data_IF_345349712778
#
_entry.id   IF_345349712778
#
_cell.length_a   1.000
_cell.length_b   1.000
_cell.length_c   1.000
_cell.angle_alpha   90.00
_cell.angle_beta   90.00
_cell.angle_gamma   90.00
#
_symmetry.space_group_name_H-M   'P 1'
#
loop_
_entity.id
_entity.type
_entity.pdbx_description
1 polymer ?
#
# COMPACT_ATOMS: atom_id res chain seq x y z
N UNK A 1 12.89 69.85 29.31
CA UNK A 1 12.49 68.16 30.00
C UNK A 1 12.11 67.08 29.29
N UNK A 2 12.37 66.13 28.69
CA UNK A 2 12.13 65.07 27.71
C UNK A 2 11.44 63.76 28.69
N UNK A 3 10.53 63.36 28.80
CA UNK A 3 10.27 62.34 29.62
C UNK A 3 10.58 60.91 29.23
N UNK A 4 12.08 59.96 29.58
CA UNK A 4 12.32 58.89 29.19
C UNK A 4 11.10 58.01 29.33
N UNK A 5 10.44 57.51 28.37
CA UNK A 5 9.89 56.40 28.48
C UNK A 5 10.30 54.77 28.86
N UNK A 6 10.91 54.59 30.14
CA UNK A 6 11.07 53.51 30.82
C UNK A 6 9.94 52.29 29.33
N UNK A 7 10.28 52.05 28.69
CA UNK A 7 10.07 50.65 28.14
C UNK A 7 10.33 49.51 28.77
N UNK A 8 9.66 48.99 29.65
CA UNK A 8 9.72 47.80 30.68
C UNK A 8 9.07 46.65 29.37
N UNK A 9 10.40 45.96 29.07
CA UNK A 9 10.86 44.99 28.19
C UNK A 9 10.13 43.81 29.60
N UNK A 10 8.83 43.20 28.91
CA UNK A 10 8.33 42.33 29.62
C UNK A 10 9.13 41.08 29.35
N UNK A 11 10.32 40.68 29.49
CA UNK A 11 10.89 39.44 29.02
C UNK A 11 9.88 38.42 29.40
N UNK A 12 8.81 38.30 28.65
CA UNK A 12 7.88 36.91 28.75
C UNK A 12 8.50 35.70 28.14
N UNK A 13 8.90 34.60 29.49
CA UNK A 13 9.50 33.40 28.61
C UNK A 13 9.24 33.08 27.16
N UNK A 14 9.73 32.88 26.50
CA UNK A 14 8.45 32.54 25.22
C UNK A 14 8.88 30.93 25.55
N UNK A 15 7.42 30.14 25.02
CA UNK A 15 7.80 28.96 25.24
C UNK A 15 8.85 27.93 24.27
N UNK A 16 9.79 27.39 24.58
CA UNK A 16 10.74 26.70 23.97
C UNK A 16 10.76 25.12 23.99
N UNK A 17 10.74 24.95 22.20
CA UNK A 17 10.45 23.32 21.83
C UNK A 17 11.67 22.55 22.15
N UNK A 18 12.10 21.95 22.86
CA UNK A 18 13.06 21.14 22.63
C UNK A 18 12.44 19.65 21.76
N UNK A 19 13.81 19.26 20.28
CA UNK A 19 14.08 18.41 19.51
C UNK A 19 14.54 17.13 20.17
N UNK A 20 14.11 16.24 19.80
CA UNK A 20 15.07 14.44 20.24
C UNK A 20 16.00 14.64 19.07
N UNK A 21 16.59 15.29 18.38
CA UNK A 21 17.41 15.43 17.91
C UNK A 21 18.61 16.60 18.40
N UNK A 22 18.57 16.94 19.50
CA UNK A 22 19.00 17.90 20.71
C UNK A 22 19.10 19.40 19.97
N UNK A 23 18.17 19.71 19.21
CA UNK A 23 17.98 20.98 18.24
C UNK A 23 16.82 21.86 19.45
N UNK A 24 16.88 23.41 19.90
CA UNK A 24 15.70 23.78 20.08
C UNK A 24 15.67 24.66 19.37
N UNK A 25 13.89 24.67 18.61
CA UNK A 25 12.87 25.73 18.13
C UNK A 25 12.93 27.14 18.87
N UNK A 26 14.00 28.19 17.84
CA UNK A 26 13.46 29.40 18.69
C UNK A 26 12.93 30.07 17.83
N UNK A 27 11.47 30.09 18.31
CA UNK A 27 10.12 30.87 17.62
C UNK A 27 8.86 30.22 18.62
N UNK A 28 7.97 31.13 18.62
CA UNK A 28 6.91 31.16 19.07
C UNK A 28 6.13 30.18 19.06
N UNK A 29 5.38 29.42 20.39
CA UNK A 29 4.26 28.18 19.85
C UNK A 29 2.92 28.95 19.48
N UNK A 30 2.39 28.96 18.58
CA UNK A 30 1.48 29.37 17.41
C UNK A 30 0.09 28.36 18.08
N UNK A 31 0.52 27.36 18.68
CA UNK A 31 -0.98 25.78 18.44
C UNK A 31 -0.42 24.51 19.01
N UNK A 32 -1.11 24.36 20.23
CA UNK A 32 -0.48 22.54 20.36
C UNK A 32 -1.50 22.00 20.35
N UNK A 33 -2.02 21.07 19.41
CA UNK A 33 -2.71 20.05 18.78
C UNK A 33 -2.27 18.75 19.02
N UNK A 34 -3.01 17.82 18.62
CA UNK A 34 -3.02 16.17 18.35
C UNK A 34 -1.70 15.81 17.15
N UNK A 35 -1.85 16.99 15.90
CA UNK A 35 -1.53 16.85 14.90
C UNK A 35 -0.18 17.40 15.12
N UNK A 36 0.39 18.15 16.19
CA UNK A 36 1.99 18.38 16.54
C UNK A 36 1.84 19.80 17.06
N UNK A 37 2.73 20.56 16.99
CA UNK A 37 3.14 21.77 17.80
C UNK A 37 3.30 22.74 16.84
N UNK A 38 2.57 23.50 16.79
CA UNK A 38 2.72 24.71 15.41
C UNK A 38 3.16 25.92 15.98
N UNK A 39 5.07 25.84 15.36
CA UNK A 39 5.11 26.77 15.75
C UNK A 39 5.80 28.09 14.51
N UNK A 40 6.21 29.01 14.55
CA UNK A 40 6.64 30.15 13.72
C UNK A 40 5.32 31.35 14.17
N UNK A 41 5.78 32.57 13.18
CA UNK A 41 4.71 33.29 12.75
C UNK A 41 4.00 33.28 11.36
N UNK A 42 4.15 34.40 10.83
CA UNK A 42 3.68 34.53 9.09
C UNK A 42 3.85 32.99 8.90
N UNK A 43 5.26 31.86 8.81
CA UNK A 43 5.30 31.13 7.97
C UNK A 43 5.09 29.50 8.90
N UNK A 44 4.30 30.01 9.90
CA UNK A 44 3.88 28.60 10.46
C UNK A 44 4.58 27.31 10.26
N UNK A 45 5.32 26.72 10.68
CA UNK A 45 5.26 24.94 10.51
C UNK A 45 4.80 23.91 11.91
N UNK A 46 4.08 22.96 11.54
CA UNK A 46 3.81 21.63 12.27
C UNK A 46 5.02 21.07 12.48
N UNK A 47 5.49 20.71 14.02
CA UNK A 47 6.54 19.62 14.44
C UNK A 47 5.64 18.63 15.16
N UNK A 48 6.02 17.48 14.22
CA UNK A 48 5.30 16.07 14.96
C UNK A 48 5.54 15.65 16.43
N UNK A 49 5.09 15.18 16.66
CA UNK A 49 5.37 14.56 18.37
C UNK A 49 6.24 13.64 18.63
N UNK A 50 7.11 12.83 17.14
CA UNK A 50 8.23 12.39 17.13
C UNK A 50 9.14 13.11 17.00
N UNK A 51 9.45 14.54 16.98
CA UNK A 51 10.85 14.98 16.98
C UNK A 51 10.66 15.72 17.91
N UNK A 52 9.09 15.84 18.48
CA UNK A 52 9.19 16.73 20.13
C UNK A 52 9.72 15.86 21.11
N UNK A 53 10.50 16.63 21.76
CA UNK A 53 11.16 15.92 22.81
C UNK A 53 10.25 16.26 24.04
N UNK A 54 10.59 17.67 24.73
CA UNK A 54 9.92 18.47 25.41
C UNK A 54 9.57 19.78 25.10
N UNK A 55 8.43 20.68 25.95
CA UNK A 55 8.30 21.74 25.38
C UNK A 55 8.24 22.36 27.44
N UNK A 56 9.28 23.49 27.36
CA UNK A 56 9.17 24.72 28.33
C UNK A 56 8.30 25.65 28.12
N UNK A 57 7.57 25.93 29.53
CA UNK A 57 7.14 27.34 29.56
C UNK A 57 5.26 26.88 29.56
N UNK A 58 4.29 27.91 29.60
CA UNK A 58 3.36 27.92 30.02
C UNK A 58 2.15 26.48 29.33
N UNK A 59 3.09 25.75 28.60
CA UNK A 59 2.17 24.63 28.12
C UNK A 59 2.30 23.41 28.34
N UNK A 60 3.41 23.52 28.80
CA UNK A 60 3.76 21.68 30.00
C UNK A 60 2.88 21.24 30.31
N UNK A 61 1.81 21.49 30.69
CA UNK A 61 1.00 20.56 31.37
C UNK A 61 0.44 19.83 30.65
N UNK A 62 -0.09 20.63 29.65
CA UNK A 62 -1.41 20.25 28.72
C UNK A 62 -1.03 19.26 27.53
N UNK A 63 0.35 19.08 27.61
CA UNK A 63 1.06 18.40 26.77
C UNK A 63 2.01 17.15 27.09
N UNK A 64 1.46 16.48 27.95
CA UNK A 64 1.78 15.36 28.76
C UNK A 64 1.57 14.20 28.34
N UNK A 65 0.04 14.43 27.79
CA UNK A 65 -0.70 12.98 26.98
C UNK A 65 -0.22 12.72 25.90
N UNK A 66 0.27 13.91 24.52
CA UNK A 66 1.13 13.59 23.33
C UNK A 66 2.46 13.80 23.68
N UNK A 67 3.33 14.17 24.36
CA UNK A 67 4.59 13.82 25.02
C UNK A 67 4.61 12.28 24.74
N UNK A 68 3.56 11.84 25.33
CA UNK A 68 3.79 10.16 25.69
C UNK A 68 3.66 9.39 24.40
N UNK A 69 2.83 9.42 23.96
CA UNK A 69 2.46 9.54 22.06
C UNK A 69 3.49 9.97 20.86
N UNK A 70 4.32 10.91 21.69
CA UNK A 70 5.41 11.38 20.94
C UNK A 70 6.84 10.39 21.11
N UNK A 71 6.92 9.56 22.37
CA UNK A 71 7.83 8.85 22.60
C UNK A 71 7.70 7.90 22.44
N UNK A 72 6.21 7.12 22.04
CA UNK A 72 6.29 6.03 20.84
C UNK A 72 6.38 6.21 19.73
N UNK A 73 5.72 7.38 19.25
CA UNK A 73 6.03 7.23 17.44
C UNK A 73 7.89 7.90 17.27
N UNK A 74 8.58 8.39 17.90
CA UNK A 74 9.94 8.28 18.04
C UNK A 74 10.03 6.78 17.96
N UNK A 75 10.03 6.38 19.55
CA UNK A 75 10.50 5.04 19.41
C UNK A 75 10.33 4.02 18.40
N UNK A 76 9.26 3.99 17.94
CA UNK A 76 8.62 3.20 16.39
C UNK A 76 9.48 3.84 15.31
N UNK A 77 9.98 5.20 15.32
CA UNK A 77 10.75 5.41 13.71
C UNK A 77 12.16 4.90 14.19
N UNK A 78 12.64 5.28 15.59
CA UNK A 78 14.23 4.86 15.79
C UNK A 78 14.21 2.61 15.05
N UNK A 79 12.92 2.22 15.61
CA UNK A 79 12.81 0.95 15.30
C UNK A 79 13.01 0.73 13.76
N UNK A 80 11.77 1.15 13.20
CA UNK A 80 12.22 1.32 11.31
C UNK A 80 13.07 1.86 11.04
N UNK A 81 14.00 3.10 11.64
CA UNK A 81 15.19 3.32 10.77
C UNK A 81 16.42 2.10 10.83
N UNK A 82 16.41 1.55 12.14
CA UNK A 82 17.38 0.31 12.58
C UNK A 82 16.99 -1.42 11.53
N UNK A 83 15.85 -1.07 10.70
CA UNK A 83 15.23 -2.57 10.09
C UNK A 83 13.90 -2.98 11.25
N UNK A 84 13.79 -2.95 12.27
CA UNK A 84 13.54 -3.72 13.14
C UNK A 84 11.59 -3.53 13.45
N UNK A 85 11.42 -4.30 11.76
CA UNK A 85 9.65 -4.08 12.05
C UNK A 85 9.06 -4.59 12.84
N UNK A 86 9.23 -5.92 13.53
CA UNK A 86 8.71 -6.53 14.04
C UNK A 86 8.12 -5.86 15.44
N UNK A 87 9.12 -4.96 16.21
CA UNK A 87 9.59 -4.24 17.23
C UNK A 87 8.93 -3.13 16.88
N UNK A 88 8.53 -2.61 15.92
CA UNK A 88 8.05 -1.07 15.56
C UNK A 88 6.37 -1.48 15.69
N UNK A 89 5.87 -2.57 14.65
CA UNK A 89 4.52 -2.64 14.44
C UNK A 89 3.86 -2.69 15.74
N UNK A 90 3.85 -3.28 16.92
CA UNK A 90 3.23 -2.76 18.23
C UNK A 90 2.81 -1.48 18.59
N UNK A 91 3.98 -0.61 18.84
CA UNK A 91 3.59 0.58 18.82
C UNK A 91 2.97 1.49 17.72
N UNK A 92 3.37 1.05 16.96
CA UNK A 92 2.29 1.57 15.70
C UNK A 92 1.01 1.34 15.04
N UNK A 93 0.70 -0.11 15.99
CA UNK A 93 -0.54 -0.25 15.85
C UNK A 93 -1.48 0.69 17.19
N UNK A 94 -1.02 0.75 18.16
CA UNK A 94 -1.22 1.44 19.20
C UNK A 94 -1.50 2.90 19.05
N UNK A 95 -0.73 3.71 18.01
CA UNK A 95 -0.87 4.78 17.26
C UNK A 95 -1.49 4.91 16.04
N UNK A 96 -2.15 3.48 15.32
CA UNK A 96 -2.93 3.63 14.58
C UNK A 96 -4.23 3.76 15.15
N UNK A 97 -4.77 3.31 16.39
CA UNK A 97 -5.95 3.99 16.64
C UNK A 97 -6.01 4.97 17.14
N UNK A 98 -4.97 5.93 16.91
CA UNK A 98 -4.94 7.09 17.42
C UNK A 98 -5.15 8.43 16.04
N UNK A 99 -4.17 7.86 15.51
CA UNK A 99 -3.82 8.73 14.18
C UNK A 99 -4.37 8.21 13.20
N UNK A 100 -5.13 7.17 13.01
CA UNK A 100 -5.51 6.68 11.57
C UNK A 100 -6.20 7.84 10.29
N UNK A 101 -7.00 8.91 11.25
CA UNK A 101 -7.93 9.84 10.76
C UNK A 101 -7.59 11.38 11.11
N UNK A 102 -6.28 11.61 11.86
CA UNK A 102 -5.61 12.72 12.00
C UNK A 102 -4.70 13.35 11.06
N UNK A 103 -4.49 14.39 11.09
CA UNK A 103 -3.72 15.02 10.38
C UNK A 103 -2.03 15.38 10.68
N UNK A 104 -1.48 16.07 10.40
CA UNK A 104 -0.29 16.11 10.32
C UNK A 104 1.17 15.15 10.54
N UNK A 105 2.37 15.72 10.96
CA UNK A 105 3.32 14.54 10.86
C UNK A 105 3.46 13.42 11.31
N UNK A 106 2.84 13.68 12.38
CA UNK A 106 2.84 12.16 13.06
C UNK A 106 2.06 11.24 12.52
N UNK A 107 1.02 11.62 12.19
CA UNK A 107 -0.13 10.62 11.41
C UNK A 107 0.52 10.15 10.20
N UNK A 108 1.05 10.91 9.00
CA UNK A 108 1.85 10.52 7.98
C UNK A 108 3.04 9.61 9.10
N UNK A 109 4.12 9.42 9.74
CA UNK A 109 4.92 9.09 10.20
C UNK A 109 4.01 7.79 10.66
N UNK A 110 3.02 7.65 11.34
CA UNK A 110 2.37 5.68 12.01
C UNK A 110 2.15 5.73 10.54
N UNK A 111 1.36 5.84 9.57
CA UNK A 111 1.00 5.87 8.21
C UNK A 111 2.10 5.05 6.96
N UNK A 112 2.72 5.87 7.33
CA UNK A 112 3.96 5.11 6.45
C UNK A 112 4.69 3.95 7.00
N UNK A 113 4.88 4.39 8.64
CA UNK A 113 5.32 3.05 9.38
C UNK A 113 4.51 1.73 9.38
N UNK A 114 3.05 1.74 9.44
CA UNK A 114 2.12 0.96 9.06
C UNK A 114 2.26 0.21 8.02
N UNK A 115 2.55 0.93 6.52
CA UNK A 115 2.51 0.58 5.50
C UNK A 115 3.80 -0.37 5.70
N UNK A 116 5.02 0.23 5.69
CA UNK A 116 6.01 -0.55 5.92
C UNK A 116 6.18 -2.51 6.82
N UNK A 117 5.34 -1.80 8.06
CA UNK A 117 5.31 -3.43 8.92
C UNK A 117 4.50 -4.32 8.22
N UNK A 118 3.21 -3.85 7.43
CA UNK A 118 2.00 -4.62 7.01
C UNK A 118 2.91 -5.07 6.01
N UNK A 119 3.06 -4.38 4.88
CA UNK A 119 4.19 -4.79 3.74
C UNK A 119 5.53 -6.30 4.21
N UNK A 120 6.09 -5.98 5.08
CA UNK A 120 7.11 -6.72 5.59
C UNK A 120 7.03 -8.40 5.94
N UNK A 121 5.37 -7.70 6.67
CA UNK A 121 4.95 -9.04 6.91
C UNK A 121 3.99 -10.03 5.61
N UNK A 122 4.06 -9.64 4.12
CA UNK A 122 3.66 -9.82 3.45
C UNK A 122 2.04 -9.72 3.05
N UNK A 123 1.25 -8.79 3.99
CA UNK A 123 -0.17 -9.06 4.21
C UNK A 123 -0.07 -7.28 3.36
N UNK A 124 -0.48 -7.36 1.83
CA UNK A 124 -0.55 -6.50 0.96
C UNK A 124 -1.94 -5.86 0.88
N UNK A 125 -3.07 -6.66 1.59
CA UNK A 125 -4.42 -6.34 1.91
C UNK A 125 -4.35 -5.00 2.49
N UNK A 126 -3.83 -5.17 3.93
CA UNK A 126 -3.96 -4.53 5.17
C UNK A 126 -3.09 -3.28 4.61
N UNK A 127 -2.17 -3.37 4.12
CA UNK A 127 -1.43 -2.16 3.51
C UNK A 127 -1.88 -1.06 2.86
N UNK A 128 -2.88 -1.66 2.05
CA UNK A 128 -4.02 -0.31 1.25
C UNK A 128 -4.03 0.64 1.98
N UNK A 129 -4.79 0.37 2.78
CA UNK A 129 -5.27 1.11 4.02
C UNK A 129 -4.01 2.12 4.43
N UNK A 130 -3.35 2.01 5.15
CA UNK A 130 -2.27 2.75 5.44
C UNK A 130 -1.36 3.38 4.60
N UNK A 131 -1.31 3.14 3.13
CA UNK A 131 -0.71 3.42 1.85
C UNK A 131 -1.71 4.52 1.52
N UNK A 132 -3.16 4.64 1.46
CA UNK A 132 -3.83 5.54 0.91
C UNK A 132 -3.76 6.69 2.31
N UNK A 133 -3.97 6.21 3.32
CA UNK A 133 -3.20 7.70 4.29
C UNK A 133 -2.23 8.25 4.32
N UNK A 134 -1.47 7.89 4.04
CA UNK A 134 -0.29 8.15 3.55
C UNK A 134 -0.05 9.36 2.50
N UNK A 135 -0.74 8.75 1.37
CA UNK A 135 -0.94 9.29 0.17
C UNK A 135 -1.92 11.07 -0.01
N UNK A 136 -3.20 10.32 1.07
CA UNK A 136 -3.69 11.81 1.49
C UNK A 136 -2.82 12.67 2.36
N UNK A 137 -2.05 12.58 3.48
CA UNK A 137 -1.55 13.27 3.87
C UNK A 137 -0.50 13.76 3.22
N UNK A 138 0.68 13.21 1.74
CA UNK A 138 1.71 13.94 1.01
C UNK A 138 0.89 15.09 0.47
N UNK A 139 -0.16 14.58 -0.22
CA UNK A 139 -1.05 15.69 -1.06
C UNK A 139 -1.76 16.63 -0.23
N UNK A 140 -1.64 16.65 0.70
CA UNK A 140 -2.25 17.87 2.04
C UNK A 140 -1.04 18.50 2.67
N UNK A 141 0.21 18.21 1.21
CA UNK A 141 1.18 19.01 1.96
C UNK A 141 2.15 18.38 3.29
N UNK A 142 1.41 17.45 3.98
CA UNK A 142 2.74 17.09 5.24
C UNK A 142 3.83 16.40 4.86
N UNK A 143 5.17 16.73 5.50
CA UNK A 143 6.32 15.92 5.57
C UNK A 143 6.68 15.67 6.89
N UNK A 144 7.96 14.60 6.66
CA UNK A 144 8.46 13.94 7.95
C UNK A 144 9.62 14.74 8.72
N UNK A 145 9.82 15.33 9.72
CA UNK A 145 11.00 16.09 10.29
C UNK A 145 12.78 15.43 9.71
N UNK A 146 13.07 16.15 9.23
CA UNK A 146 14.65 15.80 8.71
C UNK A 146 14.56 14.52 7.49
N UNK A 147 13.52 14.80 6.91
CA UNK A 147 13.79 13.89 5.44
C UNK A 147 14.87 14.39 4.48
N UNK A 148 16.02 14.00 4.39
CA UNK A 148 16.60 13.16 3.37
C UNK A 148 17.07 12.07 3.36
N UNK A 149 16.17 11.04 2.72
CA UNK A 149 16.89 9.82 2.34
C UNK A 149 16.86 8.21 3.23
N UNK A 150 15.93 8.69 4.04
CA UNK A 150 15.51 7.18 4.56
C UNK A 150 14.63 6.60 3.57
N UNK A 151 14.75 5.75 2.65
CA UNK A 151 14.12 5.48 1.15
C UNK A 151 12.88 5.83 1.51
N UNK A 152 12.28 6.65 0.77
CA UNK A 152 10.32 6.74 0.69
C UNK A 152 9.76 5.44 0.02
N UNK A 153 8.87 5.44 0.81
CA UNK A 153 8.25 4.08 0.77
C UNK A 153 6.90 4.63 0.02
N UNK A 154 7.01 6.18 -0.34
CA UNK A 154 6.31 6.43 -1.40
C UNK A 154 6.80 6.93 -2.53
N UNK A 155 7.19 7.16 -3.79
CA UNK A 155 7.72 7.22 -5.26
C UNK A 155 7.54 8.98 -5.02
N UNK A 156 8.81 9.63 -5.20
CA UNK A 156 8.21 10.88 -5.06
C UNK A 156 7.64 11.44 -6.79
N UNK A 157 6.05 11.85 -6.63
CA UNK A 157 5.28 12.60 -7.83
C UNK A 157 4.01 11.67 -7.62
N UNK A 158 4.47 10.27 -8.08
CA UNK A 158 3.65 9.27 -7.93
C UNK A 158 2.47 8.92 -6.94
N UNK A 159 3.17 8.89 -5.65
CA UNK A 159 2.66 8.92 -4.45
C UNK A 159 2.04 7.01 -4.36
N UNK A 160 2.61 6.26 -5.90
CA UNK A 160 2.70 4.81 -5.49
C UNK A 160 3.53 4.41 -4.59
N UNK A 161 3.35 3.52 -4.30
CA UNK A 161 3.94 2.29 -3.45
C UNK A 161 4.42 1.22 -4.19
N UNK A 162 6.01 1.45 -4.44
CA UNK A 162 6.18 0.32 -5.72
C UNK A 162 6.28 -1.33 -5.46
N UNK A 163 6.15 -1.49 -4.42
CA UNK A 163 5.78 -3.13 -3.89
C UNK A 163 4.42 -3.16 -3.70
N UNK A 164 3.60 -2.70 -3.55
CA UNK A 164 1.97 -2.82 -3.22
C UNK A 164 1.51 -3.23 -4.53
N UNK A 165 1.77 -3.76 -5.57
CA UNK A 165 0.54 -3.57 -6.52
C UNK A 165 -0.84 -3.83 -6.67
N UNK A 166 -1.80 -3.72 -7.51
CA UNK A 166 -3.02 -4.15 -6.94
C UNK A 166 -3.23 -5.64 -7.59
N UNK A 167 -2.73 -6.49 -6.97
CA UNK A 167 -2.50 -8.02 -7.50
C UNK A 167 -2.64 -8.42 -5.79
N UNK A 168 -3.43 -9.22 -5.64
CA UNK A 168 -3.55 -9.93 -4.85
C UNK A 168 -4.15 -11.75 -4.84
N UNK A 169 -4.05 -12.44 -3.59
CA UNK A 169 -4.81 -13.69 -3.59
C UNK A 169 -6.34 -13.64 -3.11
N UNK A 170 -6.81 -14.33 -3.93
CA UNK A 170 -8.56 -14.70 -2.56
C UNK A 170 -8.18 -14.72 -1.14
N UNK A 171 -8.87 -13.83 -0.36
CA UNK A 171 -8.41 -13.55 1.18
C UNK A 171 -9.59 -13.56 1.58
N UNK A 172 -10.00 -13.49 3.10
CA UNK A 172 -11.56 -12.49 4.01
C UNK A 172 -10.82 -11.16 4.03
N UNK A 173 -9.81 -10.99 4.31
CA UNK A 173 -9.35 -9.57 3.67
C UNK A 173 -9.46 -8.71 2.75
N UNK A 174 -9.14 -9.44 1.79
CA UNK A 174 -9.67 -8.81 0.51
C UNK A 174 -10.68 -8.84 0.29
N UNK A 175 -11.86 -9.70 0.42
CA UNK A 175 -13.27 -9.37 0.29
C UNK A 175 -13.99 -7.77 1.24
N UNK A 176 -13.30 -8.00 2.60
CA UNK A 176 -14.10 -6.94 3.42
C UNK A 176 -13.26 -6.09 2.64
N UNK A 177 -11.84 -5.42 1.86
CA UNK A 177 -11.79 -4.35 1.43
C UNK A 177 -12.74 -4.25 -0.03
N UNK A 178 -12.97 -5.32 -0.61
CA UNK A 178 -13.88 -5.30 -1.96
C UNK A 178 -15.45 -4.77 -1.60
N UNK A 179 -15.66 -4.74 -0.52
CA UNK A 179 -16.62 -4.27 -0.26
C UNK A 179 -16.84 -3.44 0.69
N UNK A 180 -15.57 -2.61 0.97
CA UNK A 180 -15.63 -1.25 2.01
C UNK A 180 -16.13 -0.20 1.07
N UNK A 181 -17.01 0.77 1.54
CA UNK A 181 -17.48 1.48 0.89
C UNK A 181 -16.47 2.56 0.73
N UNK A 182 -16.86 3.52 -0.42
CA UNK A 182 -15.71 4.29 -1.67
C UNK A 182 -16.67 5.24 -1.32
N UNK A 183 -16.22 6.88 -0.60
CA UNK A 183 -16.49 7.91 -0.44
C UNK A 183 -16.08 8.64 -1.65
N UNK A 184 -16.69 10.14 -2.30
CA UNK A 184 -16.67 10.40 -3.34
C UNK A 184 -15.43 10.97 -3.97
N UNK A 185 -15.10 10.94 -5.84
CA UNK A 185 -14.07 11.74 -6.14
C UNK A 185 -13.49 13.05 -5.66
N UNK A 186 -12.71 13.18 -5.01
CA UNK A 186 -12.45 14.95 -4.84
C UNK A 186 -10.54 14.71 -4.84
N UNK A 187 -10.00 13.66 -4.90
CA UNK A 187 -8.46 13.97 -4.81
C UNK A 187 -8.49 11.87 -5.37
N UNK A 188 -6.76 12.19 -5.52
CA UNK A 188 -6.13 11.25 -5.67
C UNK A 188 -5.81 9.83 -5.17
N UNK A 189 -6.28 10.00 -3.44
CA UNK A 189 -6.45 9.31 -2.74
C UNK A 189 -7.56 8.45 -3.12
N UNK A 190 -8.57 8.98 -3.03
CA UNK A 190 -10.30 8.27 -3.66
C UNK A 190 -9.91 7.72 -4.61
N UNK A 191 -9.26 8.75 -5.57
CA UNK A 191 -9.21 7.78 -7.62
C UNK A 191 -8.31 6.73 -7.10
N UNK A 192 -7.33 6.37 -5.70
CA UNK A 192 -6.31 5.15 -5.93
C UNK A 192 -7.24 3.97 -5.42
N UNK A 193 -8.07 4.43 -4.58
CA UNK A 193 -9.08 3.60 -3.54
C UNK A 193 -9.62 2.86 -4.79
N UNK A 194 -10.64 3.41 -5.16
CA UNK A 194 -11.38 3.10 -6.30
C UNK A 194 -10.96 2.19 -7.10
N UNK A 195 -9.79 2.47 -8.30
CA UNK A 195 -9.00 1.39 -8.49
C UNK A 195 -8.85 0.19 -8.15
N UNK A 196 -8.26 0.52 -6.79
CA UNK A 196 -7.76 -0.68 -5.86
C UNK A 196 -8.93 -1.51 -5.61
N UNK A 197 -9.78 -1.14 -5.13
CA UNK A 197 -11.27 -1.12 -4.88
C UNK A 197 -11.88 -2.28 -6.47
N UNK A 198 -11.76 -1.46 -7.24
CA UNK A 198 -12.21 -2.23 -8.33
C UNK A 198 -11.48 -3.39 -8.69
N UNK A 199 -10.15 -4.09 -8.54
CA UNK A 199 -9.53 -4.45 -8.99
C UNK A 199 -9.56 -5.99 -7.97
N UNK A 200 -9.72 -5.69 -6.63
CA UNK A 200 -9.77 -6.57 -5.53
C UNK A 200 -11.67 -7.21 -5.89
N UNK A 201 -12.30 -6.18 -6.55
CA UNK A 201 -13.72 -6.86 -6.70
C UNK A 201 -13.60 -7.60 -8.04
N UNK A 202 -12.55 -7.20 -8.89
CA UNK A 202 -12.70 -8.10 -9.99
C UNK A 202 -11.79 -9.33 -9.76
N UNK A 203 -11.02 -9.50 -9.47
CA UNK A 203 -10.27 -10.82 -8.76
C UNK A 203 -11.49 -11.78 -7.80
N UNK A 204 -12.02 -11.05 -6.87
CA UNK A 204 -13.34 -11.67 -6.20
C UNK A 204 -14.40 -12.11 -7.28
N UNK A 205 -14.21 -11.82 -8.52
CA UNK A 205 -15.66 -12.24 -9.76
C UNK A 205 -16.63 -11.68 -9.22
N UNK A 206 -16.32 -10.31 -8.42
CA UNK A 206 -17.48 -9.10 -8.22
C UNK A 206 -17.64 -8.29 -9.42
N UNK A 207 -19.02 -7.68 -9.98
CA UNK A 207 -18.71 -6.36 -10.69
C UNK A 207 -18.04 -5.37 -9.91
N UNK A 208 -17.01 -5.06 -10.48
CA UNK A 208 -16.05 -3.53 -11.01
C UNK A 208 -16.76 -2.38 -11.53
N UNK A 209 -17.79 -1.36 -10.95
CA UNK A 209 -18.58 -0.75 -11.37
C UNK A 209 -17.90 0.22 -10.78
N UNK A 210 -16.92 0.77 -12.06
CA UNK A 210 -16.21 2.41 -11.57
C UNK A 210 -17.51 3.46 -12.22
N UNK A 211 -17.71 4.65 -10.87
CA UNK A 211 -18.53 5.19 -10.92
C UNK A 211 -18.28 6.42 -12.57
N UNK A 212 -19.36 6.32 -13.19
CA UNK A 212 -19.37 6.97 -14.19
C UNK A 212 -19.23 8.40 -14.83
N UNK A 213 -19.30 9.09 -13.62
CA UNK A 213 -19.91 10.50 -13.60
C UNK A 213 -18.36 11.74 -12.87
N UNK A 214 -17.31 10.92 -12.51
CA UNK A 214 -16.24 11.53 -12.20
C UNK A 214 -15.19 12.05 -12.98
N UNK A 215 -14.29 13.12 -13.16
CA UNK A 215 -13.67 13.26 -14.11
C UNK A 215 -12.09 12.50 -12.99
N UNK A 216 -11.37 12.15 -13.27
CA UNK A 216 -10.11 11.23 -13.06
C UNK A 216 -9.28 12.38 -13.05
N UNK A 217 -8.44 11.98 -12.47
CA UNK A 217 -6.61 13.08 -12.52
C UNK A 217 -6.12 12.91 -13.29
N UNK A 218 -5.81 13.30 -14.19
CA UNK A 218 -4.79 12.94 -15.52
C UNK A 218 -3.76 13.01 -15.24
N UNK A 219 -3.26 12.17 -14.20
CA UNK A 219 -1.65 11.57 -14.06
C UNK A 219 -1.34 10.21 -14.46
N UNK A 220 0.20 9.91 -15.17
CA UNK A 220 0.27 9.12 -15.70
C UNK A 220 -0.22 7.32 -14.94
N UNK A 221 -0.04 7.36 -13.97
CA UNK A 221 -0.05 6.30 -12.75
C UNK A 221 -1.64 5.72 -12.69
N UNK A 222 -2.38 7.12 -12.73
CA UNK A 222 -4.31 6.43 -12.56
C UNK A 222 -4.37 5.97 -14.03
N UNK A 223 -3.43 6.58 -14.90
CA UNK A 223 -3.71 5.86 -16.28
C UNK A 223 -3.47 4.64 -16.33
N UNK A 224 -2.24 4.33 -15.96
CA UNK A 224 -1.64 2.88 -15.72
C UNK A 224 -2.75 1.91 -14.70
N UNK A 225 -3.18 2.43 -13.62
CA UNK A 225 -3.89 1.29 -12.87
C UNK A 225 -5.43 1.12 -13.74
N UNK A 226 -5.75 2.34 -14.00
CA UNK A 226 -6.93 2.07 -14.80
C UNK A 226 -6.87 1.22 -15.85
N UNK A 227 -5.71 1.01 -16.89
CA UNK A 227 -5.79 0.09 -17.91
C UNK A 227 -5.29 -1.40 -17.35
N UNK A 228 -4.91 -1.61 -15.78
CA UNK A 228 -4.62 -2.59 -15.30
C UNK A 228 -5.76 -3.02 -15.30
N UNK A 229 -6.60 -2.56 -14.28
CA UNK A 229 -8.44 -2.51 -14.32
C UNK A 229 -9.11 -3.22 -15.08
N UNK A 230 -8.94 -2.17 -16.58
CA UNK A 230 -10.22 -2.42 -17.89
C UNK A 230 -9.34 -3.89 -18.66
N UNK A 231 -8.61 -3.84 -18.35
CA UNK A 231 -7.37 -5.44 -18.65
C UNK A 231 -8.53 -6.64 -18.53
N UNK A 232 -8.61 -6.71 -16.90
CA UNK A 232 -9.71 -7.62 -16.50
C UNK A 232 -11.46 -7.62 -16.36
N UNK A 233 -11.53 -6.40 -17.27
CA UNK A 233 -12.86 -6.69 -17.82
C UNK A 233 -13.64 -7.52 -18.60
N UNK A 234 -14.88 -8.06 -18.63
CA UNK A 234 -15.32 -9.16 -19.40
C UNK A 234 -15.72 -8.90 -20.55
N UNK A 235 -15.61 -7.62 -21.05
CA UNK A 235 -15.66 -7.02 -22.48
C UNK A 235 -14.45 -7.19 -22.60
N UNK A 236 -14.60 -8.02 -24.34
CA UNK A 236 -12.96 -8.43 -24.69
C UNK A 236 -12.81 -6.96 -25.39
N UNK A 237 -13.46 -6.37 -25.62
CA UNK A 237 -12.98 -5.03 -26.60
C UNK A 237 -12.21 -3.95 -25.87
N UNK A 238 -12.56 -3.78 -24.47
CA UNK A 238 -12.36 -2.86 -23.32
C UNK A 238 -10.86 -3.77 -22.98
N UNK A 239 -11.15 -4.81 -23.00
CA UNK A 239 -9.86 -5.92 -22.57
C UNK A 239 -8.55 -5.68 -23.58
N UNK A 240 -8.57 -5.59 -25.34
CA UNK A 240 -7.78 -5.59 -26.38
C UNK A 240 -7.31 -4.22 -26.11
N UNK A 241 -7.93 -3.19 -26.08
CA UNK A 241 -7.53 -1.61 -26.07
C UNK A 241 -6.72 -1.89 -24.65
N UNK A 242 -6.77 -2.50 -23.29
CA UNK A 242 -6.38 -2.49 -22.27
C UNK A 242 -4.80 -2.79 -22.08
N UNK A 243 -4.83 -4.05 -22.88
CA UNK A 243 -3.67 -5.19 -23.41
C UNK A 243 -2.42 -3.97 -24.52
N UNK A 244 -3.40 -3.33 -25.58
CA UNK A 244 -2.49 -2.18 -26.31
C UNK A 244 -1.85 -1.01 -25.62
N UNK A 245 -2.30 -0.56 -24.31
CA UNK A 245 -2.10 -0.05 -24.03
C UNK A 245 -1.05 0.00 -22.74
N UNK A 246 -1.08 -0.91 -21.95
CA UNK A 246 -0.01 -1.85 -21.03
C UNK A 246 0.96 -2.12 -21.93
N UNK A 247 0.91 -2.87 -22.89
CA UNK A 247 2.11 -3.36 -24.27
C UNK A 247 2.80 -1.86 -24.75
N UNK A 248 2.50 -1.15 -24.88
CA UNK A 248 2.76 0.24 -25.49
C UNK A 248 3.85 0.95 -24.24
N UNK A 249 3.71 0.70 -22.82
CA UNK A 249 4.23 1.23 -21.35
C UNK A 249 5.50 0.23 -21.47
N UNK A 250 5.42 -1.06 -21.64
CA UNK A 250 6.60 -2.23 -21.62
C UNK A 250 8.16 -1.76 -21.83
N UNK A 251 8.00 -0.90 -22.80
CA UNK A 251 9.28 -0.42 -23.29
C UNK A 251 9.50 0.59 -22.58
N UNK A 252 8.54 1.61 -21.81
CA UNK A 252 8.87 2.58 -21.24
C UNK A 252 9.63 2.45 -19.74
N UNK A 253 8.77 1.40 -19.00
CA UNK A 253 9.19 1.30 -18.10
C UNK A 253 9.99 -0.50 -17.74
N UNK A 254 10.96 -0.83 -18.79
CA UNK A 254 11.98 -1.55 -18.59
C UNK A 254 12.51 -1.47 -17.11
N UNK A 255 12.78 -2.60 -16.92
CA UNK A 255 13.37 -2.75 -15.56
C UNK A 255 13.33 -2.22 -14.04
N UNK A 256 11.55 -1.59 -14.77
CA UNK A 256 11.06 -0.77 -12.94
C UNK A 256 9.94 -1.84 -12.39
N UNK A 257 9.56 -1.29 -11.40
CA UNK A 257 8.27 -2.48 -11.11
C UNK A 257 7.44 -2.09 -11.83
N UNK A 258 7.02 -0.58 -12.57
CA UNK A 258 5.88 -0.53 -13.46
C UNK A 258 5.68 -1.40 -14.68
N UNK A 259 6.94 -2.15 -14.93
CA UNK A 259 7.42 -3.33 -15.85
C UNK A 259 6.76 -4.59 -15.21
N UNK A 260 6.77 -4.85 -13.99
CA UNK A 260 6.26 -6.06 -13.31
C UNK A 260 4.81 -5.90 -12.69
N UNK A 261 4.18 -4.53 -12.26
CA UNK A 261 2.98 -4.58 -12.79
C UNK A 261 2.53 -4.81 -13.82
N UNK A 262 2.67 -3.94 -15.16
CA UNK A 262 2.07 -4.44 -16.93
C UNK A 262 2.04 -5.44 -17.02
N UNK A 263 2.88 -6.74 -16.63
CA UNK A 263 2.82 -8.18 -17.24
C UNK A 263 2.34 -8.56 -16.39
N UNK A 264 2.49 -8.38 -14.71
CA UNK A 264 1.23 -9.08 -14.17
C UNK A 264 -0.39 -9.00 -14.67
N UNK A 265 -0.75 -7.62 -15.08
CA UNK A 265 -1.93 -7.24 -15.56
C UNK A 265 -2.45 -8.13 -16.71
N UNK A 266 -0.96 -7.71 -18.11
CA UNK A 266 -1.48 -8.45 -18.81
C UNK A 266 -1.19 -9.95 -19.04
N UNK A 267 -0.69 -10.74 -17.62
CA UNK A 267 -0.63 -12.34 -17.33
C UNK A 267 -2.09 -12.67 -17.10
N UNK A 268 -2.84 -11.69 -16.27
CA UNK A 268 -4.07 -12.08 -15.94
C UNK A 268 -4.83 -12.28 -16.93
N UNK A 269 -5.13 -11.29 -17.62
CA UNK A 269 -5.58 -10.81 -18.67
C UNK A 269 -5.79 -12.13 -19.81
N UNK A 270 -5.04 -11.96 -20.44
CA UNK A 270 -4.93 -13.00 -21.57
C UNK A 270 -4.85 -14.77 -20.69
N UNK A 271 -4.95 -14.64 -19.36
CA UNK A 271 -5.45 -16.22 -18.95
C UNK A 271 -7.36 -15.87 -18.89
N UNK A 272 -7.52 -14.95 -18.99
CA UNK A 272 -9.29 -15.12 -19.35
C UNK A 272 -10.05 -15.18 -20.63
N UNK A 273 -8.98 -15.65 -21.56
CA UNK A 273 -9.24 -15.54 -22.84
C UNK A 273 -9.89 -17.51 -22.96
N UNK A 274 -10.96 -17.46 -23.86
CA UNK A 274 -11.64 -18.92 -23.75
C UNK A 274 -10.58 -20.57 -24.27
N UNK A 275 -9.94 -19.62 -25.69
CA UNK A 275 -9.20 -20.50 -26.33
C UNK A 275 -7.96 -20.95 -25.44
N UNK A 276 -7.23 -21.88 -25.02
CA UNK A 276 -6.17 -22.38 -24.38
C UNK A 276 -5.00 -21.82 -25.14
N UNK A 277 -4.91 -22.10 -26.22
CA UNK A 277 -3.96 -21.33 -27.62
C UNK A 277 -3.50 -19.70 -26.89
N UNK A 278 -4.83 -18.88 -26.89
CA UNK A 278 -4.51 -17.57 -26.59
C UNK A 278 -4.61 -16.98 -25.22
N UNK A 279 -4.30 -18.11 -24.03
CA UNK A 279 -4.25 -18.25 -22.51
C UNK A 279 -2.64 -18.27 -22.49
N UNK A 280 -1.93 -18.76 -23.58
CA UNK A 280 -0.21 -19.10 -23.21
C UNK A 280 0.53 -17.95 -23.37
N UNK A 281 0.82 -16.60 -23.69
CA UNK A 281 1.30 -14.99 -23.60
C UNK A 281 0.68 -15.15 -22.23
N UNK A 282 -0.31 -15.19 -21.56
CA UNK A 282 -0.77 -15.14 -19.96
C UNK A 282 0.34 -15.58 -19.32
N UNK A 283 0.64 -16.80 -19.56
CA UNK A 283 2.05 -17.69 -18.68
C UNK A 283 2.94 -17.02 -19.06
N UNK A 284 3.83 -16.75 -20.09
CA UNK A 284 4.78 -16.01 -20.40
C UNK A 284 4.87 -14.68 -19.61
N UNK A 285 4.01 -13.58 -19.43
CA UNK A 285 4.13 -12.16 -19.07
C UNK A 285 4.19 -12.56 -17.33
N UNK A 286 3.51 -13.89 -17.03
CA UNK A 286 3.30 -13.87 -15.12
C UNK A 286 4.49 -14.67 -14.90
N UNK A 287 5.35 -15.82 -16.06
CA UNK A 287 6.66 -15.96 -15.52
C UNK A 287 7.77 -15.31 -15.44
N UNK A 288 7.90 -14.06 -16.56
CA UNK A 288 8.34 -13.10 -16.85
C UNK A 288 8.93 -12.13 -15.15
N UNK A 289 7.86 -12.46 -14.48
CA UNK A 289 7.80 -11.68 -12.71
C UNK A 289 8.95 -12.24 -11.77
N UNK A 290 8.83 -13.77 -11.78
CA UNK A 290 9.94 -14.14 -10.79
C UNK A 290 10.89 -14.15 -11.19
N UNK A 291 11.23 -14.59 -12.83
CA UNK A 291 12.51 -14.43 -13.67
C UNK A 291 13.52 -13.21 -13.02
N UNK A 292 12.61 -12.28 -13.16
CA UNK A 292 13.71 -10.38 -13.10
C UNK A 292 13.49 -9.99 -11.79
N UNK A 293 12.02 -10.27 -11.89
CA UNK A 293 11.38 -8.96 -10.46
C UNK A 293 11.23 -9.72 -8.83
N UNK A 294 12.06 -10.97 -8.66
CA UNK A 294 11.62 -11.66 -7.23
C UNK A 294 12.42 -11.01 -6.34
N UNK A 295 13.58 -10.65 -6.39
CA UNK A 295 13.98 -9.57 -5.62
C UNK A 295 13.69 -8.44 -5.72
N UNK A 296 13.33 -7.59 -5.88
CA UNK A 296 11.94 -6.22 -5.73
C UNK A 296 10.32 -6.44 -5.56
N UNK A 297 9.99 -7.45 -6.15
CA UNK A 297 8.82 -7.54 -6.07
C UNK A 297 8.50 -9.04 -5.70
N UNK A 298 9.25 -9.19 -4.39
CA UNK A 298 8.94 -10.92 -3.93
C UNK A 298 7.30 -11.31 -3.96
N UNK A 299 6.25 -10.89 -3.59
CA UNK A 299 4.88 -11.17 -3.15
C UNK A 299 4.45 -11.40 -4.64
N UNK A 300 4.52 -10.47 -5.64
CA UNK A 300 4.11 -10.44 -7.35
C UNK A 300 4.36 -11.62 -7.95
N UNK A 301 5.69 -11.94 -7.61
CA UNK A 301 6.41 -13.00 -8.32
C UNK A 301 5.58 -14.19 -7.69
N UNK A 302 5.38 -14.79 -6.18
CA UNK A 302 4.87 -15.56 -5.92
C UNK A 302 3.10 -15.61 -6.18
N UNK A 303 2.83 -14.49 -6.21
CA UNK A 303 1.69 -14.61 -6.49
C UNK A 303 1.38 -15.11 -8.20
N UNK A 304 2.15 -14.19 -8.94
CA UNK A 304 2.31 -15.14 -10.27
C UNK A 304 2.33 -16.38 -10.90
N UNK A 305 3.59 -16.69 -9.84
CA UNK A 305 3.45 -18.42 -9.65
C UNK A 305 2.67 -19.07 -9.55
N UNK A 306 2.00 -18.86 -8.49
CA UNK A 306 0.72 -19.35 -8.20
C UNK A 306 -0.53 -18.97 -8.97
N UNK A 307 -0.69 -18.06 -10.05
CA UNK A 307 -2.02 -18.05 -11.27
C UNK A 307 -1.41 -18.90 -12.46
N UNK A 308 0.11 -19.28 -12.76
CA UNK A 308 0.44 -20.15 -13.80
C UNK A 308 0.55 -21.33 -13.24
N UNK A 309 0.99 -21.87 -12.23
CA UNK A 309 0.35 -22.95 -11.48
C UNK A 309 -0.95 -24.07 -11.02
N UNK A 310 -2.18 -22.46 -11.10
CA UNK A 310 -3.06 -23.10 -11.23
C UNK A 310 -3.74 -23.25 -12.94
N UNK A 311 -3.40 -22.50 -13.86
CA UNK A 311 -3.68 -22.52 -15.02
C UNK A 311 -2.82 -23.95 -15.81
N UNK A 312 -1.78 -24.14 -15.25
CA UNK A 312 -0.80 -25.32 -15.97
C UNK A 312 -1.62 -26.64 -15.31
N UNK A 313 -2.20 -26.51 -14.20
CA UNK A 313 -3.23 -27.44 -13.60
C UNK A 313 -4.41 -27.47 -14.11
N UNK A 314 -5.14 -26.68 -14.62
CA UNK A 314 -5.83 -26.47 -15.39
C UNK A 314 -5.85 -27.71 -17.03
N UNK A 315 -4.49 -27.14 -17.57
CA UNK A 315 -4.23 -27.64 -19.16
C UNK A 315 -3.37 -29.22 -18.97
N UNK A 316 -3.83 -29.61 -17.18
CA UNK A 316 -3.27 -31.18 -17.24
C UNK A 316 -1.81 -31.48 -16.90
N UNK A 317 -0.72 -30.21 -16.42
CA UNK A 317 0.44 -30.15 -16.30
C UNK A 317 0.64 -30.05 -15.14
N UNK A 318 0.46 -31.28 -14.55
CA UNK A 318 0.36 -31.60 -12.83
C UNK A 318 1.81 -31.65 -12.52
N UNK A 319 2.51 -31.73 -13.45
CA UNK A 319 4.02 -31.39 -13.06
C UNK A 319 4.39 -30.09 -12.90
N UNK A 320 4.65 -29.65 -14.34
CA UNK A 320 4.61 -28.17 -13.85
C UNK A 320 3.60 -27.20 -12.72
N UNK A 321 2.66 -27.69 -12.66
CA UNK A 321 1.85 -27.10 -11.57
C UNK A 321 2.68 -26.93 -10.08
N UNK A 322 3.26 -28.36 -9.87
CA UNK A 322 4.40 -28.84 -9.24
C UNK A 322 5.48 -27.74 -8.80
N UNK A 323 5.91 -28.09 -10.06
CA UNK A 323 7.40 -27.22 -10.30
C UNK A 323 7.08 -25.52 -9.39
N UNK A 324 5.85 -24.86 -9.76
CA UNK A 324 5.61 -23.62 -9.26
C UNK A 324 5.50 -23.41 -7.99
N UNK A 325 4.96 -24.90 -7.14
CA UNK A 325 4.95 -25.03 -5.51
C UNK A 325 6.68 -24.63 -4.99
N UNK A 326 6.96 -25.15 -5.80
CA UNK A 326 9.00 -25.33 -5.48
C UNK A 326 9.67 -24.36 -5.56
N UNK A 327 9.25 -23.43 -6.91
CA UNK A 327 9.61 -22.13 -7.20
C UNK A 327 9.05 -20.58 -6.29
N UNK A 328 7.56 -20.88 -5.69
CA UNK A 328 7.64 -20.38 -4.75
C UNK A 328 8.00 -20.39 -3.47
N UNK A 329 8.25 -21.70 -2.99
CA UNK A 329 8.54 -21.96 -1.77
C UNK A 329 10.38 -21.66 -1.67
N UNK A 330 11.11 -21.15 -2.96
CA UNK A 330 11.79 -20.49 -3.15
C UNK A 330 12.30 -19.40 -2.80
N UNK A 331 11.33 -18.53 -3.10
CA UNK A 331 11.06 -17.00 -3.19
C UNK A 331 11.12 -17.18 -1.45
N UNK A 332 9.98 -17.43 -0.75
CA UNK A 332 9.89 -17.79 0.52
C UNK A 332 8.68 -18.36 0.96
N UNK A 333 9.75 -19.46 2.35
CA UNK A 333 8.70 -20.43 2.34
C UNK A 333 7.53 -20.07 3.45
N UNK A 334 7.32 -19.05 3.52
CA UNK A 334 5.48 -18.48 4.36
C UNK A 334 5.55 -18.09 3.29
N UNK A 335 5.45 -17.83 1.84
CA UNK A 335 4.54 -16.96 1.26
C UNK A 335 3.04 -17.14 1.22
N UNK A 336 2.06 -16.65 1.32
CA UNK A 336 0.87 -16.84 1.43
C UNK A 336 0.24 -17.47 -0.42
N UNK A 337 0.98 -17.47 -1.15
CA UNK A 337 0.53 -17.70 -2.39
C UNK A 337 0.57 -19.42 -2.00
N UNK A 338 2.05 -20.07 -1.59
CA UNK A 338 1.64 -21.42 -1.20
C UNK A 338 0.12 -22.11 -0.47
N UNK A 339 -0.35 -21.48 0.76
CA UNK A 339 -1.69 -22.09 0.73
C UNK A 339 -2.48 -21.76 -0.23
N UNK A 340 -2.87 -20.50 -0.71
CA UNK A 340 -3.67 -20.13 -2.00
C UNK A 340 -3.73 -21.02 -3.28
N UNK A 341 -2.50 -21.40 -4.08
CA UNK A 341 -2.08 -22.77 -4.68
C UNK A 341 -2.37 -23.88 -4.63
N UNK A 342 -2.31 -24.34 -3.37
CA UNK A 342 -2.13 -25.90 -2.73
C UNK A 342 -3.94 -26.36 -2.20
N UNK A 343 -4.68 -25.56 -1.87
CA UNK A 343 -6.24 -25.33 -1.86
C UNK A 343 -6.43 -25.52 -3.22
N UNK A 344 -6.34 -24.99 -3.99
CA UNK A 344 -6.94 -25.44 -5.52
C UNK A 344 -6.29 -26.72 -6.72
N UNK A 345 -5.22 -27.18 -6.08
CA UNK A 345 -4.97 -28.19 -6.26
C UNK A 345 -5.32 -29.28 -6.21
N UNK A 346 -5.68 -29.06 -4.72
CA UNK A 346 -6.49 -30.39 -4.11
C UNK A 346 -8.16 -31.01 -4.47
N UNK A 347 -8.74 -29.86 -4.72
CA UNK A 347 -10.44 -29.24 -4.76
C UNK A 347 -11.04 -30.34 -5.79
N UNK A 348 -10.12 -30.61 -6.98
CA UNK A 348 -10.45 -31.78 -8.21
C UNK A 348 -10.55 -32.95 -8.25
N UNK A 349 -9.76 -33.66 -6.57
CA UNK A 349 -10.23 -35.62 -6.62
C UNK A 349 -11.54 -35.90 -6.06
N UNK A 350 -12.67 -35.39 -5.83
CA UNK A 350 -13.76 -35.42 -5.53
C UNK A 350 -15.49 -35.45 -5.99
N UNK A 351 -15.34 -35.11 -7.06
CA UNK A 351 -16.32 -35.06 -7.58
C UNK A 351 -16.60 -35.58 -8.68
N UNK A 352 -15.94 -36.89 -9.04
CA UNK A 352 -16.50 -38.11 -10.23
C UNK A 352 -18.04 -38.52 -9.64
N UNK A 353 -18.75 -38.67 -10.57
CA UNK A 353 -20.32 -38.92 -10.24
C UNK A 353 -20.23 -40.50 -9.41
N UNK A 354 -20.88 -40.93 -8.28
CA UNK A 354 -20.91 -42.24 -7.94
C UNK A 354 -21.33 -43.22 -8.91
N UNK A 355 -20.10 -44.24 -9.27
CA UNK A 355 -21.07 -45.21 -10.56
C UNK A 355 -21.49 -45.55 -9.46
N UNK A 356 -23.17 -45.32 -9.76
CA UNK A 356 -24.06 -46.36 -9.22
C UNK A 356 -23.83 -47.83 -10.19
N UNK A 357 -23.05 -48.34 -9.09
CA UNK A 357 -23.02 -50.07 -9.16
C UNK A 357 -24.78 -50.23 -9.59
N UNK A 358 -24.96 -50.11 -10.65
CA UNK A 358 -26.46 -51.08 -10.69
C UNK A 358 -26.39 -52.23 -10.81
N UNK A 359 -26.06 -53.67 -9.96
CA UNK A 359 -25.78 -54.82 -9.51
C UNK A 359 -27.09 -55.12 -10.23
N UNK A 360 -26.94 -56.20 -11.00
CA UNK A 360 -27.75 -57.47 -11.79
C UNK A 360 -28.45 -57.97 -11.14
N UNK A 361 -29.62 -57.62 -10.82
CA UNK A 361 -30.68 -58.50 -10.46
C UNK A 361 -31.11 -59.26 -11.74
N UNK A 362 -30.74 -60.73 -11.74
CA UNK A 362 -31.10 -61.36 -12.87
C UNK A 362 -31.85 -63.04 -12.11
#
# INVERSE_FOLDING_TARGET
MIPVLAAVLLTGVVAQVELRGGGVVDAPIVEVAVEGVKVGGDEARVLGWDAVKRIEGEYGVEVEGFLALGEDAWRARMRLDRGDVRLAEPLLESLWVVYRDKGGPTALLVAEGMLICRGARGDQVDAVEAWLRAVTLRAGGQRLAGDPASLPVLEPGSLLCRWLGPFWLESEGLRAFAESPVETVDDAASAYRMLYRGMARRILGMDAELPSGGSWPESAEIRLLRAMLDAQSDDKTVRERARATLMRGLAEDVDTWREAWRRAALGLSYLREEEASARTPGIFHLLHIPSRFSGTQPYLAGAALAWVGVELHQRGDRTGARRMVDEIRRIDGHHPALGWLQSRLVVRRSTGPAVSNKESEL
#
